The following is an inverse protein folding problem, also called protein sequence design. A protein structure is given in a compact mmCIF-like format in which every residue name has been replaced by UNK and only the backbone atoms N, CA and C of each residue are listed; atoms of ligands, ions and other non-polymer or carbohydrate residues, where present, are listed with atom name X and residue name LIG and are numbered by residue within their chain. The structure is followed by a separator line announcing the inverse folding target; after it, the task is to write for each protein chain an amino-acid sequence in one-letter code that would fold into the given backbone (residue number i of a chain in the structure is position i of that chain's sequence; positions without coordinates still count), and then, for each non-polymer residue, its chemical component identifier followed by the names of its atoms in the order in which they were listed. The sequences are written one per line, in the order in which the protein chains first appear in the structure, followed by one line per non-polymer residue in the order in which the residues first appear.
data_IF_063624097565
#
_entry.id   IF_063624097565
#
_cell.length_a   1.000
_cell.length_b   1.000
_cell.length_c   1.000
_cell.angle_alpha   90.00
_cell.angle_beta   90.00
_cell.angle_gamma   90.00
#
_symmetry.space_group_name_H-M   'P 1'
#
loop_
_entity.id
_entity.type
_entity.pdbx_description
1 polymer ?
#
# COMPACT_ATOMS: atom_id res chain seq x y z
N UNK A 1 -32.53 48.35 7.39
CA UNK A 1 -31.29 47.11 7.26
C UNK A 1 -30.74 47.39 5.81
N UNK A 2 -29.83 48.38 5.41
CA UNK A 2 -29.55 48.20 3.88
C UNK A 2 -29.49 46.93 2.76
N UNK A 3 -30.61 46.66 1.74
CA UNK A 3 -30.57 45.95 1.05
C UNK A 3 -29.17 45.59 0.30
N UNK A 4 -28.31 46.96 0.40
CA UNK A 4 -27.21 46.88 -0.45
C UNK A 4 -26.00 45.83 0.68
N UNK A 5 -25.75 45.95 1.64
CA UNK A 5 -25.09 45.15 2.55
C UNK A 5 -26.08 43.94 3.27
N UNK A 6 -26.94 43.25 2.76
CA UNK A 6 -27.18 41.98 2.86
C UNK A 6 -27.14 41.21 1.36
N UNK A 7 -27.05 41.93 0.58
CA UNK A 7 -26.86 41.42 -1.39
C UNK A 7 -25.16 41.12 -1.04
N UNK A 8 -23.94 42.29 -0.52
CA UNK A 8 -22.46 42.12 -0.42
C UNK A 8 -22.37 40.82 0.69
N UNK A 9 -23.30 40.75 2.02
CA UNK A 9 -22.86 39.50 2.76
C UNK A 9 -23.37 38.26 2.26
N UNK A 10 -24.61 38.23 1.31
CA UNK A 10 -24.80 37.07 0.68
C UNK A 10 -23.69 36.56 -0.36
N UNK A 11 -23.25 37.10 -1.05
CA UNK A 11 -21.84 37.00 -2.11
C UNK A 11 -20.80 36.53 -1.41
N UNK A 12 -20.39 37.05 -0.29
CA UNK A 12 -19.39 36.93 0.53
C UNK A 12 -19.38 35.75 0.82
N UNK A 13 -20.29 34.78 1.65
CA UNK A 13 -20.99 33.61 1.86
C UNK A 13 -20.31 32.70 0.65
N UNK A 14 -21.29 33.33 -0.42
CA UNK A 14 -21.11 31.89 -1.34
C UNK A 14 -20.09 32.11 -2.30
N UNK A 15 -18.66 33.15 -1.83
CA UNK A 15 -17.47 32.88 -1.78
C UNK A 15 -16.84 32.29 -1.27
N UNK A 16 -16.74 32.31 0.37
CA UNK A 16 -16.20 31.43 1.14
C UNK A 16 -16.90 29.92 1.20
N UNK A 17 -17.84 29.30 0.65
CA UNK A 17 -18.75 28.24 0.08
C UNK A 17 -17.78 27.18 -0.55
N UNK A 18 -17.72 28.62 -1.75
CA UNK A 18 -17.37 27.61 -3.09
C UNK A 18 -15.55 27.29 -2.85
N UNK A 19 -14.74 27.78 -1.84
CA UNK A 19 -13.46 27.67 -1.29
C UNK A 19 -13.41 26.11 -0.22
N UNK A 20 -14.32 26.09 0.55
CA UNK A 20 -14.62 24.72 0.92
C UNK A 20 -14.75 23.63 0.43
N UNK A 21 -15.23 24.06 -1.09
CA UNK A 21 -15.41 22.86 -1.85
C UNK A 21 -14.07 22.27 -2.73
N UNK A 22 -13.34 23.15 -2.84
CA UNK A 22 -11.47 22.39 -3.13
C UNK A 22 -11.48 21.30 -2.85
N UNK A 23 -11.73 20.31 -2.16
CA UNK A 23 -10.68 18.71 -1.73
C UNK A 23 -11.48 17.86 -2.84
N UNK A 24 -10.04 17.14 -3.37
CA UNK A 24 -10.39 16.22 -4.34
C UNK A 24 -10.54 15.00 -3.73
N UNK A 25 -11.27 13.71 -4.11
CA UNK A 25 -11.11 12.66 -3.26
C UNK A 25 -9.94 12.09 -4.80
N UNK A 26 -8.81 11.56 -3.70
CA UNK A 26 -7.75 11.52 -4.41
C UNK A 26 -7.99 9.32 -4.39
N UNK A 27 -7.48 8.63 -5.05
CA UNK A 27 -7.23 7.20 -5.41
C UNK A 27 -5.80 6.91 -5.38
N UNK A 28 -5.61 6.51 -3.70
CA UNK A 28 -3.83 6.33 -3.28
C UNK A 28 -3.34 4.75 -3.11
N UNK A 29 -2.54 4.25 -3.26
CA UNK A 29 -1.61 3.52 -3.51
C UNK A 29 -1.40 3.12 -2.28
N UNK A 30 -2.29 1.91 -1.59
CA UNK A 30 -1.51 1.18 0.09
C UNK A 30 -0.32 0.33 0.21
N UNK A 31 -0.91 -0.60 -1.02
CA UNK A 31 0.28 -1.58 -1.46
C UNK A 31 0.03 -2.00 -2.73
N UNK A 32 1.32 -2.03 -3.47
CA UNK A 32 1.48 -2.06 -5.09
C UNK A 32 1.11 -3.74 -5.31
N UNK A 33 0.71 -4.49 -6.00
CA UNK A 33 1.04 -5.80 -6.13
C UNK A 33 2.18 -6.39 -6.07
N UNK A 34 2.47 -7.35 -4.96
CA UNK A 34 3.79 -7.48 -4.77
C UNK A 34 4.01 -8.97 -5.64
N UNK A 35 4.94 -9.42 -5.85
CA UNK A 35 5.10 -10.76 -6.69
C UNK A 35 6.61 -11.12 -6.63
N UNK A 36 6.48 -12.74 -6.05
CA UNK A 36 8.11 -12.99 -5.48
C UNK A 36 8.14 -14.42 -5.46
N UNK A 37 9.46 -14.91 -5.21
CA UNK A 37 9.15 -16.27 -4.61
C UNK A 37 10.22 -16.84 -3.12
N UNK A 38 9.55 -17.72 -2.90
CA UNK A 38 9.95 -18.06 -1.66
C UNK A 38 10.88 -19.88 -1.66
N UNK A 39 11.72 -19.50 -1.13
CA UNK A 39 13.17 -20.79 -1.41
C UNK A 39 13.84 -20.76 0.36
N UNK A 40 13.97 -22.12 0.58
CA UNK A 40 14.86 -22.73 1.67
C UNK A 40 16.61 -21.53 1.34
N UNK A 41 16.64 -21.18 2.18
CA UNK A 41 17.67 -21.07 2.38
C UNK A 41 19.26 -22.20 2.40
N UNK A 42 18.83 -23.22 2.79
CA UNK A 42 19.88 -24.05 3.14
C UNK A 42 19.81 -25.30 1.74
N UNK A 43 18.78 -25.87 1.24
CA UNK A 43 18.89 -26.46 0.34
C UNK A 43 18.24 -25.84 -1.14
N UNK A 44 17.97 -24.70 -0.83
CA UNK A 44 17.31 -23.67 -2.48
C UNK A 44 16.45 -24.16 -2.97
N UNK A 45 15.64 -25.14 -2.10
CA UNK A 45 14.25 -25.97 -2.78
C UNK A 45 13.04 -24.70 -2.73
N UNK A 46 12.03 -24.73 -3.50
CA UNK A 46 10.56 -24.09 -3.30
C UNK A 46 10.24 -24.22 -2.01
N UNK A 47 9.49 -23.67 -1.44
CA UNK A 47 9.07 -24.08 -0.52
C UNK A 47 7.28 -23.77 -0.59
N UNK A 48 6.27 -24.62 -0.75
CA UNK A 48 4.95 -24.63 -0.96
C UNK A 48 4.27 -24.49 0.34
N UNK A 49 3.25 -23.42 -0.14
CA UNK A 49 2.31 -23.50 0.80
C UNK A 49 2.98 -22.18 2.54
N UNK A 50 3.37 -21.63 1.97
CA UNK A 50 4.08 -20.56 2.61
C UNK A 50 3.10 -19.62 2.77
N UNK A 51 2.79 -19.07 4.30
CA UNK A 51 2.01 -18.16 4.01
C UNK A 51 2.57 -16.48 4.12
N UNK A 52 2.15 -15.68 2.80
CA UNK A 52 2.92 -14.60 2.90
C UNK A 52 1.69 -13.60 2.93
N UNK A 53 1.68 -12.79 4.01
CA UNK A 53 0.53 -11.95 4.31
C UNK A 53 -0.84 -12.78 4.06
N UNK A 54 -1.52 -12.22 3.22
CA UNK A 54 -3.43 -12.93 2.42
C UNK A 54 -3.31 -14.12 1.97
N UNK A 55 -2.34 -14.24 0.78
CA UNK A 55 -1.62 -15.64 -0.07
C UNK A 55 -0.97 -16.54 0.87
N UNK A 56 -1.01 -18.08 0.18
CA UNK A 56 -0.04 -19.16 0.25
C UNK A 56 0.65 -19.22 -1.02
N UNK A 57 1.99 -19.60 -1.00
CA UNK A 57 2.99 -20.13 -2.00
C UNK A 57 2.56 -21.29 -2.67
N UNK A 58 2.22 -21.37 -4.04
CA UNK A 58 2.54 -22.41 -4.88
C UNK A 58 3.72 -24.07 -4.94
N UNK A 59 3.38 -24.23 -5.79
CA UNK A 59 4.29 -25.58 -5.41
C UNK A 59 5.84 -25.32 -6.20
N UNK A 60 5.66 -24.02 -6.96
CA UNK A 60 7.18 -23.39 -7.16
C UNK A 60 7.74 -22.36 -6.33
N UNK A 61 7.06 -22.09 -5.18
CA UNK A 61 7.61 -21.09 -4.13
C UNK A 61 6.81 -20.14 -4.68
N UNK A 62 6.26 -19.45 -5.74
CA UNK A 62 5.67 -18.31 -6.43
C UNK A 62 4.94 -17.92 -4.95
N UNK A 63 4.68 -16.96 -4.88
CA UNK A 63 3.28 -15.84 -4.45
C UNK A 63 3.13 -14.67 -5.09
N UNK A 64 1.65 -14.14 -4.83
CA UNK A 64 1.29 -12.90 -5.58
C UNK A 64 0.58 -12.58 -4.62
N UNK A 65 0.85 -11.22 -4.01
CA UNK A 65 0.11 -10.51 -2.55
C UNK A 65 -0.50 -9.52 -3.97
N UNK A 66 -2.26 -9.61 -3.90
CA UNK A 66 -2.99 -8.19 -4.13
C UNK A 66 -2.40 -7.02 -4.09
N UNK A 67 -2.36 -5.78 -5.23
CA UNK A 67 -2.51 -4.81 -5.11
C UNK A 67 -3.94 -4.20 -3.89
N UNK A 68 -3.87 -3.19 -3.23
CA UNK A 68 -4.62 -2.55 -2.12
C UNK A 68 -4.62 -0.72 -2.28
N UNK A 69 -5.67 -0.49 -2.54
CA UNK A 69 -6.15 0.69 -2.58
C UNK A 69 -6.82 1.44 -1.84
N UNK A 70 -6.75 2.36 -1.41
CA UNK A 70 -7.65 3.61 -0.48
C UNK A 70 -7.99 4.95 -1.01
N UNK A 71 -9.15 5.34 -0.55
CA UNK A 71 -9.67 6.88 -1.05
C UNK A 71 -9.24 7.81 -0.02
N UNK A 72 -8.56 8.91 -0.18
CA UNK A 72 -8.57 9.81 0.60
C UNK A 72 -8.76 11.20 0.21
N UNK A 73 -9.65 11.82 0.80
CA UNK A 73 -10.09 13.63 0.93
C UNK A 73 -8.96 14.07 0.92
N UNK A 74 -8.12 15.02 0.11
CA UNK A 74 -6.99 15.47 0.01
C UNK A 74 -7.27 17.27 -0.27
N UNK A 75 -6.21 18.29 -0.19
CA UNK A 75 -6.42 19.58 -0.28
C UNK A 75 -5.46 19.76 -1.26
N UNK A 76 -5.44 20.72 -2.26
CA UNK A 76 -4.53 21.06 -3.31
C UNK A 76 -2.98 21.53 -2.19
N UNK A 77 -1.98 20.97 -3.01
CA UNK A 77 -0.79 20.66 -2.51
C UNK A 77 -0.19 20.04 -1.24
N UNK A 78 -1.59 18.84 -0.78
CA UNK A 78 -0.61 17.70 0.18
C UNK A 78 -0.30 16.65 -0.66
N UNK A 79 1.24 16.42 -0.45
CA UNK A 79 1.92 15.40 -1.69
C UNK A 79 1.14 14.22 -0.15
N UNK A 80 0.98 13.01 -1.53
CA UNK A 80 0.79 11.80 -0.53
C UNK A 80 1.77 11.10 0.30
N UNK A 81 1.70 10.82 1.81
CA UNK A 81 2.40 10.24 2.33
C UNK A 81 3.43 8.85 2.05
N UNK A 82 4.48 8.79 2.26
CA UNK A 82 5.63 7.68 2.31
C UNK A 82 4.90 6.47 1.52
N UNK A 83 4.77 5.61 1.73
CA UNK A 83 4.12 4.13 1.34
C UNK A 83 5.21 3.34 2.38
N UNK A 84 4.95 2.77 2.90
CA UNK A 84 5.72 1.54 3.57
C UNK A 84 4.45 0.78 3.34
N UNK A 85 5.61 -0.43 3.30
CA UNK A 85 4.41 -2.04 3.21
C UNK A 85 5.52 -2.87 4.17
N UNK A 86 4.46 -3.64 4.67
CA UNK A 86 5.38 -4.54 5.72
C UNK A 86 4.55 -5.86 5.79
N UNK A 87 4.92 -6.97 4.99
CA UNK A 87 3.65 -7.84 4.93
C UNK A 87 5.11 -9.32 5.67
N UNK A 88 3.83 -10.10 6.77
CA UNK A 88 4.97 -11.09 7.55
C UNK A 88 4.89 -12.41 6.11
N UNK A 89 6.15 -13.10 6.77
CA UNK A 89 6.11 -14.15 5.78
C UNK A 89 6.07 -15.42 6.83
N UNK A 90 5.45 -16.24 6.81
CA UNK A 90 5.10 -17.51 7.77
C UNK A 90 5.05 -18.71 7.25
N UNK A 91 6.10 -19.92 7.69
CA UNK A 91 5.86 -21.57 7.50
C UNK A 91 6.40 -22.11 8.90
N UNK A 92 5.76 -23.15 9.09
CA UNK A 92 6.04 -23.80 10.15
C UNK A 92 6.94 -24.48 9.89
N UNK A 93 8.22 -25.06 10.44
CA UNK A 93 9.67 -24.77 11.17
C UNK A 93 11.36 -24.13 10.00
N UNK A 94 9.90 -23.01 9.42
CA UNK A 94 10.61 -21.60 9.12
C UNK A 94 10.68 -20.54 10.36
N UNK A 95 12.07 -19.75 9.64
CA UNK A 95 11.60 -18.75 10.59
C UNK A 95 11.06 -17.61 10.36
N UNK A 96 10.49 -16.74 11.03
CA UNK A 96 9.19 -15.92 10.66
C UNK A 96 10.26 -14.61 9.96
N UNK A 97 10.10 -14.53 8.57
CA UNK A 97 10.38 -13.21 8.01
C UNK A 97 9.28 -11.74 7.37
N UNK A 98 10.05 -11.08 6.91
CA UNK A 98 8.72 -9.94 6.65
C UNK A 98 9.39 -8.97 5.37
N UNK A 99 8.95 -9.22 4.00
CA UNK A 99 8.74 -8.42 3.25
C UNK A 99 8.31 -6.66 3.49
N UNK A 100 9.22 -6.17 3.69
CA UNK A 100 9.58 -4.74 3.45
C UNK A 100 10.01 -3.80 2.26
N UNK A 101 8.43 -3.32 2.15
CA UNK A 101 9.33 -2.20 0.30
C UNK A 101 9.04 -0.65 1.00
N UNK A 102 9.11 0.21 0.85
CA UNK A 102 9.18 1.27 1.18
C UNK A 102 9.55 2.58 -0.04
N UNK A 103 8.74 3.52 -0.70
CA UNK A 103 8.85 4.65 -1.54
C UNK A 103 8.36 5.52 -1.04
N UNK A 104 9.41 6.65 -1.25
CA UNK A 104 9.40 7.69 -0.39
C UNK A 104 8.72 8.94 -1.66
N UNK A 105 8.44 8.77 -2.62
CA UNK A 105 7.17 9.35 -3.43
C UNK A 105 5.71 9.02 -3.34
N UNK A 106 5.58 8.05 -2.22
CA UNK A 106 4.04 7.85 -1.59
C UNK A 106 3.56 7.42 -2.26
N UNK A 107 2.49 7.14 -2.39
CA UNK A 107 0.78 6.70 -2.88
C UNK A 107 0.38 6.97 -4.30
N UNK A 108 1.15 7.67 -4.83
CA UNK A 108 1.65 8.22 -6.16
C UNK A 108 1.09 7.18 -7.55
N UNK A 109 1.55 6.24 -7.04
CA UNK A 109 1.52 4.86 -7.99
C UNK A 109 0.05 4.66 -8.94
N UNK A 110 0.65 4.63 -10.50
CA UNK A 110 -0.17 4.24 -10.67
C UNK A 110 -1.32 3.04 -10.67
N UNK A 111 -2.61 2.98 -11.22
CA UNK A 111 -3.19 1.50 -10.75
C UNK A 111 -2.63 0.20 -11.73
N UNK A 112 -2.42 -0.32 -11.21
CA UNK A 112 -1.56 -2.13 -11.77
C UNK A 112 -0.10 -2.07 -11.49
N UNK A 113 0.11 -0.97 -10.54
CA UNK A 113 1.20 -1.09 -9.86
C UNK A 113 1.86 -2.27 -9.38
N UNK A 114 2.89 -2.91 -10.25
CA UNK A 114 3.71 -4.20 -9.86
C UNK A 114 4.90 -4.43 -8.90
N UNK A 115 4.99 -4.31 -7.79
CA UNK A 115 6.35 -4.65 -7.76
C UNK A 115 7.08 -5.74 -7.49
N UNK A 116 7.72 -6.56 -8.21
CA UNK A 116 8.70 -7.94 -8.46
C UNK A 116 9.88 -7.81 -7.31
N UNK A 117 9.91 -8.64 -6.47
CA UNK A 117 10.65 -8.88 -5.46
C UNK A 117 11.72 -10.07 -5.61
N UNK A 118 12.62 -10.00 -5.11
CA UNK A 118 13.55 -11.05 -5.24
C UNK A 118 13.00 -12.32 -4.70
N UNK A 119 13.86 -13.31 -5.17
CA UNK A 119 13.98 -14.62 -4.11
C UNK A 119 14.45 -14.39 -2.96
N UNK A 120 13.14 -14.43 -1.88
CA UNK A 120 12.90 -14.78 -0.41
C UNK A 120 13.15 -15.87 0.47
N UNK A 121 14.99 -15.81 0.90
CA UNK A 121 15.23 -16.86 1.40
C UNK A 121 15.01 -17.44 3.10
N UNK A 122 13.83 -18.27 3.34
CA UNK A 122 13.60 -18.64 4.64
C UNK A 122 14.78 -19.74 5.41
N UNK A 123 14.48 -19.35 6.17
CA UNK A 123 15.99 -20.54 7.30
C UNK A 123 14.78 -21.36 8.02
N UNK A 124 15.42 -22.48 8.01
CA UNK A 124 14.75 -23.45 9.24
C UNK A 124 14.94 -23.23 10.76
N UNK A 125 14.05 -23.09 11.18
CA UNK A 125 13.98 -22.77 13.06
C UNK A 125 14.94 -23.73 13.34
N UNK A 126 15.94 -24.00 14.20
CA UNK A 126 16.69 -25.18 14.57
C UNK A 126 15.40 -24.82 16.04
N UNK A 127 14.60 -25.61 16.28
CA UNK A 127 13.79 -26.16 17.44
C UNK A 127 14.85 -26.60 18.31
N UNK A 128 15.37 -25.53 19.36
CA UNK A 128 16.51 -25.60 20.42
C UNK A 128 15.48 -26.65 21.67
#
# INVERSE_FOLDING_TARGET
MNTVYTKTCFAITLILVSFSFQSCLVNRCKRPQITGYVYDAETKQPIENCKVGETLSNQNGYFSLNEKRYHQFTFFAFEAPTLSVNEPVNKEGYESQHIQFMQPFGGGMKKGALHKMDTLYLKKTLIK
#
